data_IF_251182971460
#
_entry.id   IF_251182971460
#
_cell.length_a   1.000
_cell.length_b   1.000
_cell.length_c   1.000
_cell.angle_alpha   90.00
_cell.angle_beta   90.00
_cell.angle_gamma   90.00
#
_symmetry.space_group_name_H-M   'P 1'
#
loop_
_entity.id
_entity.type
_entity.pdbx_description
1 polymer ?
#
# COMPACT_ATOMS: atom_id res chain seq x y z
N UNK A 1 -24.06 -7.91 -1.46
CA UNK A 1 -23.92 -7.14 -0.57
C UNK A 1 -25.13 -7.71 0.73
N UNK A 2 -24.70 -7.46 1.46
CA UNK A 2 -25.70 -8.21 2.82
C UNK A 2 -26.91 -6.59 3.27
N UNK A 3 -28.07 -7.21 2.85
CA UNK A 3 -29.22 -6.03 2.77
C UNK A 3 -29.74 -5.74 4.31
N UNK A 4 -29.01 -6.55 5.38
CA UNK A 4 -29.76 -6.86 6.68
C UNK A 4 -28.71 -6.65 7.96
N UNK A 5 -27.43 -6.69 7.53
CA UNK A 5 -26.70 -6.34 8.78
C UNK A 5 -25.97 -6.31 8.43
N UNK A 6 -24.73 -5.80 8.96
CA UNK A 6 -23.08 -5.18 8.93
C UNK A 6 -22.55 -6.33 8.74
N UNK A 7 -21.40 -6.43 8.26
CA UNK A 7 -20.58 -7.57 8.29
C UNK A 7 -19.22 -7.21 9.27
N UNK A 8 -19.20 -8.18 9.93
CA UNK A 8 -18.08 -7.85 10.89
C UNK A 8 -16.86 -8.05 10.04
N UNK A 9 -15.78 -6.99 10.92
CA UNK A 9 -14.81 -7.39 10.35
C UNK A 9 -13.65 -8.30 11.05
N UNK A 10 -12.89 -9.26 10.57
CA UNK A 10 -11.99 -10.13 10.87
C UNK A 10 -10.99 -9.14 11.79
N UNK A 11 -10.59 -9.65 12.85
CA UNK A 11 -9.75 -9.16 13.56
C UNK A 11 -8.31 -9.91 12.91
N UNK A 12 -7.16 -8.80 12.31
CA UNK A 12 -5.99 -9.77 11.91
C UNK A 12 -5.01 -9.82 13.44
N UNK A 13 -4.91 -10.86 13.54
CA UNK A 13 -3.89 -11.13 14.78
C UNK A 13 -2.32 -10.86 14.00
N UNK A 14 -1.70 -10.63 15.49
CA UNK A 14 -0.22 -9.58 14.92
C UNK A 14 0.70 -10.96 14.80
N UNK A 15 1.88 -10.39 13.94
CA UNK A 15 2.83 -11.24 13.66
C UNK A 15 3.52 -11.81 14.80
N UNK A 16 3.78 -13.32 14.91
CA UNK A 16 4.98 -13.42 16.08
C UNK A 16 6.11 -13.13 16.30
N UNK A 17 6.64 -13.00 15.32
CA UNK A 17 8.30 -12.25 15.77
C UNK A 17 8.25 -10.70 15.93
N UNK A 18 7.67 -10.09 14.67
CA UNK A 18 7.40 -8.30 14.91
C UNK A 18 6.19 -7.86 15.86
N UNK A 19 5.34 -8.47 16.36
CA UNK A 19 3.88 -8.20 17.15
C UNK A 19 3.34 -7.42 16.33
N UNK A 20 3.08 -7.13 15.32
CA UNK A 20 2.66 -6.30 14.54
C UNK A 20 0.94 -6.68 13.70
N UNK A 21 0.48 -6.51 13.43
CA UNK A 21 -0.64 -6.47 12.76
C UNK A 21 -0.70 -5.87 11.12
N UNK A 22 0.01 -4.59 11.31
CA UNK A 22 0.67 -4.38 10.07
C UNK A 22 1.31 -4.96 9.04
N UNK A 23 2.20 -5.77 9.73
CA UNK A 23 3.00 -6.75 9.22
C UNK A 23 2.21 -7.93 8.63
N UNK A 24 1.34 -8.41 9.45
CA UNK A 24 1.04 -9.90 9.30
C UNK A 24 -0.74 -9.36 8.22
N UNK A 25 -0.72 -8.17 7.89
CA UNK A 25 -1.46 -7.36 7.13
C UNK A 25 -0.42 -7.11 5.72
N UNK A 26 0.20 -6.95 5.94
CA UNK A 26 1.79 -7.12 4.44
C UNK A 26 1.42 -8.45 4.18
N UNK A 27 1.71 -9.36 4.59
CA UNK A 27 1.60 -10.47 4.26
C UNK A 27 1.18 -11.39 3.78
N UNK A 28 -0.43 -11.31 4.15
CA UNK A 28 -1.75 -11.62 3.37
C UNK A 28 -1.64 -10.95 2.08
N UNK A 29 -1.08 -9.76 1.88
CA UNK A 29 -1.26 -9.18 0.51
C UNK A 29 -0.05 -9.60 -0.33
N UNK A 30 0.91 -9.99 0.13
CA UNK A 30 2.40 -10.67 -0.64
C UNK A 30 1.93 -12.38 -0.59
N UNK A 31 1.27 -12.63 -0.28
CA UNK A 31 0.93 -14.06 -0.32
C UNK A 31 -0.20 -14.55 -1.63
N UNK A 32 0.41 -15.38 -2.14
CA UNK A 32 -0.31 -16.35 -3.46
C UNK A 32 -0.46 -17.89 -2.98
N UNK A 33 -1.54 -18.16 -3.64
CA UNK A 33 -1.96 -19.62 -3.79
C UNK A 33 -2.47 -20.19 -2.04
N UNK A 34 -2.42 -19.13 -1.02
CA UNK A 34 -2.50 -19.51 0.46
C UNK A 34 -1.25 -19.88 1.26
N UNK A 35 -0.22 -19.45 0.10
CA UNK A 35 1.14 -20.03 0.67
C UNK A 35 2.00 -18.91 1.95
N UNK A 36 0.83 -19.16 3.05
CA UNK A 36 1.21 -18.06 4.31
C UNK A 36 2.77 -18.29 4.37
N UNK A 37 3.66 -19.57 4.61
CA UNK A 37 4.87 -19.38 5.32
C UNK A 37 5.81 -19.01 4.56
N UNK A 38 5.65 -19.21 2.91
CA UNK A 38 6.51 -18.47 2.00
C UNK A 38 6.41 -17.21 2.31
N UNK A 39 4.99 -16.44 2.21
CA UNK A 39 5.16 -15.09 1.80
C UNK A 39 5.76 -14.33 3.31
N UNK A 40 5.71 -15.47 4.25
CA UNK A 40 6.46 -14.72 5.99
C UNK A 40 8.00 -14.88 5.61
N UNK A 41 8.70 -15.97 5.18
CA UNK A 41 9.70 -15.98 4.90
C UNK A 41 10.60 -15.11 4.03
N UNK A 42 9.48 -14.30 2.97
CA UNK A 42 10.01 -13.63 2.06
C UNK A 42 9.90 -12.34 2.72
N UNK A 43 9.35 -11.80 4.09
CA UNK A 43 8.64 -10.42 4.60
C UNK A 43 9.91 -10.33 5.51
N UNK A 44 10.77 -11.64 5.98
CA UNK A 44 11.28 -11.87 7.38
C UNK A 44 12.68 -11.19 6.62
N UNK A 45 13.28 -12.04 5.48
CA UNK A 45 14.69 -12.11 4.55
C UNK A 45 14.59 -10.65 3.86
N UNK A 46 13.19 -9.90 3.54
CA UNK A 46 13.04 -8.56 2.96
C UNK A 46 13.98 -7.66 4.45
N UNK A 47 13.31 -7.88 5.42
CA UNK A 47 13.48 -6.61 7.05
C UNK A 47 14.96 -7.32 7.37
N UNK A 48 15.47 -8.22 6.75
CA UNK A 48 17.06 -8.74 7.60
C UNK A 48 17.69 -7.83 6.52
N UNK A 49 17.63 -8.01 5.20
CA UNK A 49 17.95 -6.98 3.68
C UNK A 49 18.08 -5.16 4.45
N UNK A 50 16.71 -4.81 4.66
CA UNK A 50 16.80 -3.39 5.22
C UNK A 50 17.78 -3.59 6.47
N UNK A 51 17.73 -3.99 7.11
CA UNK A 51 18.43 -3.60 8.59
C UNK A 51 20.11 -3.93 8.26
N UNK A 52 20.81 -4.88 7.14
CA UNK A 52 21.39 -5.08 7.09
C UNK A 52 22.56 -3.57 6.13
N UNK A 53 21.34 -3.19 5.19
CA UNK A 53 21.36 -2.09 4.06
C UNK A 53 21.49 -0.17 4.83
N UNK A 54 20.51 -0.45 6.07
CA UNK A 54 20.02 1.08 6.40
C UNK A 54 20.67 1.27 7.35
N UNK A 55 21.38 -0.36 8.68
CA UNK A 55 21.45 -0.06 10.09
C UNK A 55 20.67 0.45 11.02
N UNK A 56 19.10 0.68 10.48
CA UNK A 56 17.88 0.83 11.02
C UNK A 56 17.09 -0.16 11.37
N UNK A 57 15.81 -0.03 12.61
CA UNK A 57 14.95 -1.19 12.36
C UNK A 57 14.39 -1.06 11.38
N UNK A 58 14.28 -2.05 10.75
CA UNK A 58 13.25 -2.82 9.58
C UNK A 58 11.97 -2.19 10.34
N UNK A 59 11.49 -2.48 10.93
CA UNK A 59 9.79 -1.93 11.68
C UNK A 59 9.62 -0.53 11.11
N UNK A 60 10.28 0.28 11.70
CA UNK A 60 10.51 1.69 11.56
C UNK A 60 10.84 2.21 9.71
N UNK A 61 11.63 1.71 9.22
CA UNK A 61 11.79 1.82 7.76
C UNK A 61 10.51 1.63 6.91
N UNK A 62 10.04 0.10 7.30
CA UNK A 62 8.95 -0.51 6.93
C UNK A 62 7.28 0.55 7.12
N UNK A 63 7.24 0.93 8.17
CA UNK A 63 6.45 1.84 8.65
C UNK A 63 6.02 3.16 7.93
N UNK A 64 7.48 3.98 7.99
CA UNK A 64 8.02 5.25 7.13
C UNK A 64 7.62 4.65 5.88
N UNK A 65 7.93 4.14 4.88
CA UNK A 65 7.66 3.56 3.79
C UNK A 65 5.97 3.55 3.39
N UNK A 66 5.47 2.86 4.33
CA UNK A 66 3.92 2.76 4.40
C UNK A 66 3.20 4.49 4.21
N UNK A 67 3.57 4.71 5.10
CA UNK A 67 3.08 6.47 5.14
C UNK A 67 3.38 7.56 4.51
N UNK A 68 4.63 7.66 3.89
CA UNK A 68 5.27 7.95 2.76
C UNK A 68 4.11 7.44 1.21
N UNK A 69 3.86 6.29 1.44
CA UNK A 69 2.63 5.99 0.31
C UNK A 69 1.66 6.37 0.62
N UNK A 70 0.75 6.07 1.06
CA UNK A 70 -0.48 6.73 1.84
C UNK A 70 -1.22 7.63 1.04
N UNK A 71 -2.37 7.45 0.12
CA UNK A 71 -2.53 8.62 -0.65
C UNK A 71 -3.73 9.32 0.06
N UNK A 72 -3.91 10.74 0.53
CA UNK A 72 -4.90 11.61 1.30
C UNK A 72 -6.07 11.64 -0.24
N UNK A 73 -6.12 11.93 -1.43
CA UNK A 73 -7.29 11.99 -2.40
C UNK A 73 -6.70 10.76 -3.19
N UNK A 74 -8.24 10.47 -3.69
CA UNK A 74 -8.44 9.69 -5.47
C UNK A 74 -9.41 9.89 -5.87
N UNK A 75 -9.29 9.24 -7.18
CA UNK A 75 -10.46 10.28 -8.05
C UNK A 75 -11.52 8.65 -8.51
N UNK A 76 -12.88 9.30 -8.65
CA UNK A 76 -13.56 8.47 -8.72
C UNK A 76 -14.66 8.92 -9.86
N UNK A 77 -14.72 8.01 -10.37
CA UNK A 77 -15.45 8.12 -11.89
C UNK A 77 -17.17 8.54 -11.51
N UNK A 78 -17.87 9.50 -11.74
CA UNK A 78 -19.24 9.46 -11.51
C UNK A 78 -20.13 10.18 -12.83
N UNK A 79 -21.31 9.71 -12.94
CA UNK A 79 -22.00 9.82 -14.30
C UNK A 79 -22.59 10.98 -13.77
N UNK A 80 -22.98 12.34 -14.39
CA UNK A 80 -23.54 13.27 -14.52
C UNK A 80 -24.22 13.71 -15.36
N UNK A 81 -25.25 13.84 -16.24
CA UNK A 81 -26.22 14.48 -16.83
C UNK A 81 -26.00 13.54 -18.17
N UNK A 82 -25.60 12.06 -17.93
CA UNK A 82 -24.92 11.99 -19.24
C UNK A 82 -23.56 11.42 -19.78
N UNK A 83 -22.72 12.71 -18.57
CA UNK A 83 -21.38 12.06 -19.22
C UNK A 83 -20.36 11.75 -17.87
N UNK A 84 -19.23 11.57 -18.20
CA UNK A 84 -18.48 11.01 -17.04
C UNK A 84 -17.49 11.79 -16.34
N UNK A 85 -17.79 12.27 -15.04
CA UNK A 85 -16.50 13.16 -14.48
C UNK A 85 -15.67 12.34 -13.30
N UNK A 86 -14.44 12.77 -13.65
CA UNK A 86 -13.57 12.43 -12.66
C UNK A 86 -13.50 13.46 -11.63
N UNK A 87 -14.42 12.83 -10.39
CA UNK A 87 -14.59 13.62 -9.01
C UNK A 87 -13.58 13.57 -8.23
N UNK A 88 -12.23 14.11 -7.58
CA UNK A 88 -11.61 14.00 -6.28
C UNK A 88 -12.68 13.52 -4.90
N UNK A 89 -11.90 12.53 -4.51
CA UNK A 89 -12.39 12.16 -3.21
C UNK A 89 -11.21 12.17 -2.01
N UNK A 90 -12.00 12.24 -0.87
CA UNK A 90 -11.02 11.96 0.51
C UNK A 90 -10.87 10.22 0.76
N UNK A 91 -9.59 9.76 0.60
CA UNK A 91 -9.66 7.89 0.91
C UNK A 91 -9.94 8.28 2.35
N UNK A 92 -10.68 6.49 2.91
CA UNK A 92 -10.79 6.72 4.04
C UNK A 92 -9.20 5.90 4.93
N UNK A 93 -9.51 5.89 5.99
CA UNK A 93 -7.85 6.22 6.77
C UNK A 93 -7.62 4.39 6.53
N UNK A 94 -8.74 3.39 6.41
CA UNK A 94 -8.56 1.86 6.39
C UNK A 94 -7.88 1.80 4.39
N UNK A 95 -8.77 2.21 4.21
CA UNK A 95 -8.32 2.27 2.47
C UNK A 95 -7.17 3.06 2.19
N UNK A 96 -6.50 3.97 2.34
CA UNK A 96 -5.26 4.51 2.33
C UNK A 96 -4.47 3.07 2.72
N UNK A 97 -4.54 2.70 3.68
CA UNK A 97 -3.61 1.58 4.03
C UNK A 97 -3.52 0.46 3.36
N UNK A 98 -4.86 0.02 2.74
CA UNK A 98 -4.55 -0.99 1.72
C UNK A 98 -4.59 -0.63 0.49
N UNK A 99 -4.58 0.75 0.39
CA UNK A 99 -3.54 1.24 -1.41
C UNK A 99 -2.47 1.36 -0.77
N UNK A 100 -1.69 1.89 -0.12
CA UNK A 100 -0.38 1.51 0.07
C UNK A 100 0.11 0.07 -0.22
N UNK A 101 -0.30 -0.56 0.76
CA UNK A 101 0.19 -2.09 0.91
C UNK A 101 0.35 -2.66 -0.60
N UNK A 102 -1.05 -2.16 -1.29
CA UNK A 102 -1.08 -2.90 -2.87
C UNK A 102 -0.38 -2.33 -3.73
N UNK A 103 0.27 -0.92 -3.56
CA UNK A 103 1.25 -0.23 -4.53
C UNK A 103 2.65 -0.60 -3.87
N UNK A 104 2.93 -0.74 -2.64
CA UNK A 104 4.03 -1.47 -2.56
C UNK A 104 4.59 -2.50 -3.46
N UNK A 105 3.49 -3.45 -2.85
CA UNK A 105 3.82 -4.72 -3.32
C UNK A 105 3.95 -5.50 -4.83
N UNK A 106 2.54 -4.38 -5.47
CA UNK A 106 2.79 -4.35 -7.16
C UNK A 106 3.85 -3.94 -8.01
N UNK A 107 4.87 -2.43 -7.09
CA UNK A 107 5.79 -2.00 -7.43
C UNK A 107 6.79 -2.85 -7.10
N UNK A 108 6.79 -3.30 -6.23
CA UNK A 108 8.20 -4.07 -5.72
C UNK A 108 8.23 -5.83 -6.82
N UNK A 109 6.84 -6.04 -6.99
CA UNK A 109 6.99 -7.25 -8.33
C UNK A 109 7.49 -6.53 -9.76
N UNK A 110 7.35 -5.16 -9.95
CA UNK A 110 7.31 -5.07 -11.41
C UNK A 110 8.80 -4.61 -11.41
N UNK A 111 9.71 -4.62 -10.19
CA UNK A 111 11.06 -4.03 -10.30
C UNK A 111 11.60 -5.15 -11.08
N UNK A 112 13.19 -4.28 -11.84
CA UNK A 112 14.23 -5.22 -12.68
C UNK A 112 15.12 -5.25 -11.94
N UNK A 113 15.17 -4.77 -10.81
CA UNK A 113 16.66 -4.54 -9.89
C UNK A 113 15.99 -5.89 -8.59
N UNK A 114 16.81 -6.93 -8.79
CA UNK A 114 16.91 -7.99 -7.90
C UNK A 114 16.41 -9.31 -8.38
N UNK A 115 16.92 -10.49 -7.55
CA UNK A 115 16.93 -11.51 -8.52
C UNK A 115 15.41 -12.29 -7.95
N UNK A 116 15.13 -11.86 -6.55
CA UNK A 116 14.38 -12.40 -5.68
C UNK A 116 13.53 -11.60 -5.22
N UNK A 117 11.86 -11.87 -4.81
CA UNK A 117 10.86 -11.22 -4.52
C UNK A 117 11.58 -10.24 -2.69
N UNK A 118 12.27 -10.97 -1.96
CA UNK A 118 12.32 -10.45 -0.67
C UNK A 118 13.48 -9.59 -1.04
N UNK A 119 14.10 -9.23 -2.22
CA UNK A 119 15.32 -8.41 -2.74
C UNK A 119 14.91 -6.96 -3.08
N UNK A 120 13.51 -7.43 -4.12
CA UNK A 120 12.67 -6.18 -4.76
C UNK A 120 12.07 -5.36 -3.81
N UNK A 121 11.59 -6.44 -2.44
CA UNK A 121 10.77 -5.48 -1.57
C UNK A 121 11.65 -4.53 -0.68
N UNK A 122 12.41 -5.25 -0.23
CA UNK A 122 13.33 -4.51 0.83
C UNK A 122 14.19 -3.26 -0.34
N UNK A 123 14.34 -3.09 -1.58
CA UNK A 123 14.51 -2.00 -2.08
C UNK A 123 13.86 -1.06 -2.13
N UNK A 124 11.88 -1.57 -2.47
CA UNK A 124 11.33 -0.82 -2.64
C UNK A 124 11.02 0.04 -1.29
N UNK A 125 11.10 -1.07 -0.38
CA UNK A 125 10.90 0.04 1.18
C UNK A 125 11.57 0.70 1.47
N UNK A 126 13.23 0.74 1.06
CA UNK A 126 14.52 2.06 1.09
C UNK A 126 13.82 3.05 0.84
N UNK A 127 13.83 2.99 -0.74
CA UNK A 127 13.02 3.94 -1.80
C UNK A 127 12.17 4.71 -0.97
N UNK A 128 10.96 3.97 -1.07
CA UNK A 128 9.83 4.23 -0.18
C UNK A 128 9.98 5.34 0.89
N UNK A 129 10.90 4.78 2.05
CA UNK A 129 10.74 5.45 3.31
C UNK A 129 11.91 6.97 2.66
N UNK A 130 12.36 6.85 1.83
CA UNK A 130 13.70 8.23 1.11
C UNK A 130 12.47 8.88 0.00
N UNK A 131 11.14 8.38 -0.20
CA UNK A 131 10.04 9.42 -0.90
C UNK A 131 10.63 8.89 -2.42
N UNK A 132 10.89 7.96 -2.74
CA UNK A 132 11.72 7.39 -4.12
C UNK A 132 10.88 6.12 -4.37
N UNK A 133 10.80 5.64 -5.29
CA UNK A 133 10.28 4.58 -5.96
C UNK A 133 8.90 4.56 -6.75
N UNK A 134 8.08 3.31 -7.24
CA UNK A 134 7.16 3.35 -7.90
C UNK A 134 6.03 3.53 -7.05
N UNK A 135 6.11 2.91 -6.21
CA UNK A 135 4.91 3.36 -5.27
C UNK A 135 4.94 4.39 -4.70
N UNK A 136 5.80 5.40 -4.55
CA UNK A 136 5.98 6.84 -4.20
C UNK A 136 5.22 7.58 -5.46
N UNK A 137 5.90 7.70 -6.50
CA UNK A 137 5.25 8.33 -7.82
C UNK A 137 3.87 7.61 -8.53
N UNK A 138 3.59 6.43 -7.81
CA UNK A 138 1.75 6.33 -8.09
C UNK A 138 0.61 7.08 -7.18
N UNK A 139 1.67 7.56 -5.72
CA UNK A 139 0.59 8.26 -4.62
C UNK A 139 0.55 9.87 -5.71
N UNK A 140 2.29 10.18 -5.86
CA UNK A 140 1.76 11.72 -6.50
C UNK A 140 1.19 11.76 -7.84
N UNK A 141 0.88 10.38 -9.14
CA UNK A 141 0.13 10.75 -10.06
C UNK A 141 -1.06 10.20 -9.70
N UNK A 142 -1.86 9.59 -8.90
CA UNK A 142 -2.87 9.91 -8.08
C UNK A 142 -3.32 11.18 -7.48
N UNK A 143 -2.42 11.77 -6.70
CA UNK A 143 -2.96 13.45 -5.75
C UNK A 143 -2.47 14.28 -6.99
N UNK A 144 -1.78 14.03 -8.51
CA UNK A 144 -2.12 14.97 -9.47
C UNK A 144 -3.30 14.86 -10.09
N UNK A 145 -3.60 14.02 -10.52
CA UNK A 145 -4.85 13.66 -11.13
C UNK A 145 -6.29 14.37 -10.33
N UNK A 146 -5.44 14.26 -9.34
CA UNK A 146 -6.45 14.88 -8.35
C UNK A 146 -7.01 16.46 -8.28
N UNK A 147 -5.79 17.02 -8.31
CA UNK A 147 -5.75 17.87 -8.42
C UNK A 147 -6.06 18.83 -9.79
N UNK A 148 -5.91 18.33 -10.72
CA UNK A 148 -6.39 18.62 -12.23
C UNK A 148 -7.73 18.46 -12.50
N UNK A 149 -8.29 17.59 -12.15
CA UNK A 149 -9.86 17.27 -11.41
C UNK A 149 -10.85 18.44 -10.25
N UNK A 150 -9.72 19.04 -9.77
CA UNK A 150 -10.81 19.88 -8.57
C UNK A 150 -11.53 20.76 -8.84
N UNK A 151 -11.91 21.01 -9.78
CA UNK A 151 -13.04 21.89 -10.33
C UNK A 151 -14.51 20.98 -10.28
N UNK A 152 -14.15 19.90 -10.43
CA UNK A 152 -15.50 19.03 -9.88
C UNK A 152 -15.91 18.54 -9.04
N UNK A 153 -14.86 18.99 -7.80
CA UNK A 153 -14.97 18.40 -6.42
C UNK A 153 -16.37 18.72 -5.79
N UNK A 154 -17.31 19.62 -6.67
CA UNK A 154 -19.18 19.89 -6.29
C UNK A 154 -19.40 18.98 -6.76
N UNK A 155 -19.45 17.67 -7.40
CA UNK A 155 -20.34 16.31 -7.38
C UNK A 155 -19.64 15.38 -6.60
N UNK A 156 -19.09 15.98 -5.62
CA UNK A 156 -18.79 14.93 -4.90
C UNK A 156 -20.19 14.68 -3.40
N UNK A 157 -20.78 13.80 -3.25
CA UNK A 157 -21.74 12.94 -2.68
C UNK A 157 -21.27 12.57 -1.24
#
# INVERSE_FOLDING_TARGET
MPRRREIPKRDIPADPIYQSPLVSKFINCVMSDGKRSTAERIIYKAFDIVKEKSGDDPLKVFKKAIDNVKPSLEVKSRRVGGSNYQVPVEVNPNRRLSLSIRWLVGYARARGDGKTMYEKLANEFMDAANLRGGAVKKREDTHRMAEANKAFAHYRW
#
